data_IF_994459666508
#
_entry.id   IF_994459666508
#
_cell.length_a   1.000
_cell.length_b   1.000
_cell.length_c   1.000
_cell.angle_alpha   90.00
_cell.angle_beta   90.00
_cell.angle_gamma   90.00
#
_symmetry.space_group_name_H-M   'P 1'
#
loop_
_entity.id
_entity.type
_entity.pdbx_description
1 polymer ?
#
# COMPACT_ATOMS: atom_id res chain seq x y z
N UNK A 1 15.73 6.29 22.32
CA UNK A 1 15.10 6.97 21.40
C UNK A 1 13.81 7.22 21.59
N UNK A 2 13.08 8.60 21.60
CA UNK A 2 12.01 8.91 21.62
C UNK A 2 11.54 8.87 19.98
N UNK A 3 10.28 8.56 19.62
CA UNK A 3 10.34 8.03 18.14
C UNK A 3 8.44 8.99 18.35
N UNK A 4 8.45 9.92 17.16
CA UNK A 4 7.61 10.87 16.88
C UNK A 4 6.65 10.03 15.54
N UNK A 5 5.49 10.08 15.60
CA UNK A 5 4.23 9.27 14.88
C UNK A 5 3.36 9.90 14.85
N UNK A 6 2.50 9.17 13.88
CA UNK A 6 1.17 9.74 13.37
C UNK A 6 0.41 8.51 12.94
N UNK A 7 -0.89 8.80 13.39
CA UNK A 7 -1.99 7.26 12.54
C UNK A 7 -2.84 7.71 11.83
N UNK A 8 -2.78 7.94 10.41
CA UNK A 8 -3.57 7.92 9.52
C UNK A 8 -4.51 6.55 8.79
N UNK A 9 -5.74 6.35 8.72
CA UNK A 9 -7.13 6.15 8.00
C UNK A 9 -7.21 6.64 6.81
N UNK A 10 -6.10 5.80 5.60
CA UNK A 10 -6.61 6.13 4.59
C UNK A 10 -7.35 5.29 3.96
N UNK A 11 -8.64 5.29 3.82
CA UNK A 11 -9.94 4.32 3.64
C UNK A 11 -10.21 2.91 4.22
N UNK A 12 -9.80 2.96 5.43
CA UNK A 12 -9.66 2.15 6.48
C UNK A 12 -8.51 1.44 6.31
N UNK A 13 -7.45 1.57 5.73
CA UNK A 13 -6.03 1.52 5.33
C UNK A 13 -4.89 1.64 6.82
N UNK A 14 -5.57 1.61 7.94
CA UNK A 14 -4.60 1.86 9.10
C UNK A 14 -2.76 2.02 8.47
N UNK A 15 -2.38 3.64 8.49
CA UNK A 15 -1.47 3.49 8.74
C UNK A 15 -0.71 4.59 9.56
N UNK A 16 0.68 3.51 10.41
CA UNK A 16 1.62 4.41 10.97
C UNK A 16 2.61 5.31 10.38
N UNK A 17 2.57 6.61 10.15
CA UNK A 17 3.91 7.65 10.00
C UNK A 17 4.53 7.51 10.81
N UNK A 18 5.86 7.15 10.66
CA UNK A 18 7.40 7.73 11.43
C UNK A 18 8.06 9.17 10.85
N UNK A 19 7.69 10.15 11.81
CA UNK A 19 8.38 11.54 11.36
C UNK A 19 9.75 11.76 11.93
N UNK A 20 9.76 10.85 12.50
CA UNK A 20 11.30 10.85 13.43
C UNK A 20 12.26 10.51 12.27
N UNK A 21 13.26 10.80 11.85
CA UNK A 21 14.64 10.14 10.76
C UNK A 21 14.58 8.92 11.64
N UNK A 22 14.71 7.87 10.94
CA UNK A 22 15.19 6.31 11.27
C UNK A 22 16.34 5.92 10.22
N UNK A 23 17.32 5.33 10.51
CA UNK A 23 18.63 4.24 9.58
C UNK A 23 17.47 3.43 8.86
N UNK A 24 17.96 3.19 7.58
CA UNK A 24 16.82 2.11 6.91
C UNK A 24 16.61 0.88 7.15
N UNK A 25 17.85 0.87 7.75
CA UNK A 25 18.69 -1.00 8.68
C UNK A 25 17.68 -1.07 9.61
N UNK A 26 16.92 0.22 10.35
CA UNK A 26 15.97 -0.21 11.38
C UNK A 26 15.13 -0.30 11.20
N UNK A 27 14.12 0.43 9.65
CA UNK A 27 12.96 0.29 9.51
C UNK A 27 12.08 -1.18 9.75
N UNK A 28 12.16 -2.20 9.30
CA UNK A 28 11.33 -3.52 9.88
C UNK A 28 11.30 -3.96 10.40
N UNK A 29 12.62 -3.49 11.71
CA UNK A 29 12.59 -4.05 13.15
C UNK A 29 11.79 -3.40 13.89
N UNK A 30 11.92 -1.80 13.65
CA UNK A 30 10.64 -0.91 14.27
C UNK A 30 9.41 -1.02 13.93
N UNK A 31 9.03 -1.21 12.79
CA UNK A 31 7.90 -1.05 11.99
C UNK A 31 7.12 -2.67 13.15
N UNK A 32 7.86 -3.70 12.70
CA UNK A 32 7.43 -4.82 13.53
C UNK A 32 7.22 -4.68 15.34
N UNK A 33 7.67 -3.32 15.77
CA UNK A 33 7.68 -2.93 17.58
C UNK A 33 5.82 -2.02 17.57
N UNK A 34 6.04 -1.07 16.49
CA UNK A 34 5.14 -0.16 16.40
C UNK A 34 3.59 -0.79 15.78
N UNK A 35 3.69 -1.63 15.17
CA UNK A 35 2.51 -2.90 14.63
C UNK A 35 2.07 -3.53 15.68
N UNK A 36 2.83 -3.77 16.79
CA UNK A 36 2.62 -4.43 17.89
C UNK A 36 2.23 -3.88 18.82
N UNK A 37 1.97 -2.36 19.13
CA UNK A 37 1.08 -1.67 20.15
C UNK A 37 0.02 -1.61 20.49
N UNK A 38 -0.52 -1.77 21.19
CA UNK A 38 -1.71 -2.18 22.05
C UNK A 38 -2.69 -1.28 21.49
N UNK A 39 -3.51 -0.87 20.89
CA UNK A 39 -4.61 -0.26 20.95
C UNK A 39 -4.27 0.89 19.88
N UNK A 40 -3.53 0.16 18.65
CA UNK A 40 -3.05 1.06 17.35
C UNK A 40 -3.58 -0.48 16.47
N UNK A 41 -4.41 -0.85 15.72
CA UNK A 41 -4.56 -1.33 14.59
C UNK A 41 -4.08 -0.91 13.00
N UNK A 42 -2.80 -0.93 13.21
CA UNK A 42 -2.17 -0.48 11.69
C UNK A 42 -1.86 -1.68 11.03
N UNK A 43 -1.82 -1.93 9.90
CA UNK A 43 -1.23 -2.90 8.80
C UNK A 43 0.22 -2.25 8.36
N UNK A 44 0.34 -0.92 7.87
CA UNK A 44 1.92 -1.03 7.59
C UNK A 44 2.35 0.65 8.36
N UNK A 45 3.52 0.34 7.91
CA UNK A 45 4.23 1.56 8.67
C UNK A 45 5.14 2.32 7.25
N UNK A 46 5.18 3.85 7.28
CA UNK A 46 5.77 4.68 6.29
C UNK A 46 6.88 5.53 6.98
N UNK A 47 8.24 5.73 6.73
CA UNK A 47 8.79 6.52 7.39
C UNK A 47 8.98 8.04 6.70
N UNK A 48 8.92 9.26 6.96
CA UNK A 48 8.49 10.32 6.12
C UNK A 48 9.91 11.29 6.68
N UNK A 49 10.30 12.11 5.42
CA UNK A 49 10.90 12.76 5.63
C UNK A 49 10.93 13.72 4.91
N UNK A 50 10.60 14.92 5.33
CA UNK A 50 10.51 16.12 4.85
C UNK A 50 11.64 17.36 5.01
N UNK A 51 12.19 17.36 3.60
CA UNK A 51 13.53 18.64 3.57
C UNK A 51 12.86 19.76 2.32
N UNK A 52 13.06 20.92 2.62
CA UNK A 52 13.02 21.68 1.97
C UNK A 52 13.33 21.78 0.60
N UNK A 53 12.78 21.92 -0.38
CA UNK A 53 12.94 22.31 -1.52
C UNK A 53 12.93 20.86 -2.38
N UNK A 54 13.24 19.63 -1.44
CA UNK A 54 13.15 18.37 -1.87
C UNK A 54 11.14 17.98 -2.02
N UNK A 55 10.80 16.83 -2.77
CA UNK A 55 10.18 15.91 -2.98
C UNK A 55 9.68 15.29 -0.87
N UNK A 56 8.53 15.25 -0.67
CA UNK A 56 8.05 14.47 0.19
C UNK A 56 8.63 13.24 0.19
N UNK A 57 9.59 12.45 1.09
CA UNK A 57 10.25 11.15 0.57
C UNK A 57 9.29 10.18 1.73
N UNK A 58 8.54 9.24 0.89
CA UNK A 58 8.43 7.99 2.00
C UNK A 58 9.03 6.64 1.74
N UNK A 59 9.35 6.62 3.08
CA UNK A 59 9.90 4.46 3.02
C UNK A 59 8.70 3.83 3.85
N UNK A 60 8.44 2.59 3.13
CA UNK A 60 7.87 1.73 3.44
C UNK A 60 8.70 0.67 4.44
N UNK A 61 8.00 -0.02 4.98
CA UNK A 61 9.12 -0.64 6.08
C UNK A 61 9.47 -1.85 5.37
N UNK A 62 8.76 -2.16 4.68
CA UNK A 62 9.56 -3.09 3.17
C UNK A 62 10.07 -2.79 1.96
N UNK A 63 10.30 -1.59 2.03
CA UNK A 63 10.81 -0.68 1.01
C UNK A 63 9.91 -0.91 -0.64
N UNK A 64 8.50 -1.44 -0.40
CA UNK A 64 7.31 -1.59 -1.66
C UNK A 64 6.76 -0.26 -1.76
N UNK A 65 6.28 0.09 -2.90
CA UNK A 65 5.34 1.21 -3.04
C UNK A 65 3.90 1.23 -2.37
N UNK A 66 4.05 2.28 -1.38
CA UNK A 66 2.37 2.20 -0.88
C UNK A 66 1.47 3.63 -1.29
N UNK A 67 0.29 3.91 -1.89
CA UNK A 67 -0.18 5.28 -2.39
C UNK A 67 -1.14 5.29 -1.18
N UNK A 68 -1.67 4.60 -0.29
CA UNK A 68 -1.90 5.05 0.84
C UNK A 68 -1.01 6.26 1.72
N UNK A 69 0.13 5.39 2.01
CA UNK A 69 0.68 6.01 2.76
C UNK A 69 1.44 7.92 2.27
N UNK A 70 1.71 7.70 1.00
CA UNK A 70 2.37 8.73 0.33
C UNK A 70 0.66 9.91 0.45
N UNK A 71 -0.53 9.59 -0.36
CA UNK A 71 -1.50 10.67 0.41
C UNK A 71 -1.49 11.12 1.24
N UNK A 72 -1.66 10.21 2.84
CA UNK A 72 -1.91 10.36 4.05
C UNK A 72 -0.16 11.49 4.16
N UNK A 73 0.66 11.23 4.06
CA UNK A 73 2.07 12.03 4.33
C UNK A 73 1.74 13.49 3.61
N UNK A 74 1.31 13.11 1.94
CA UNK A 74 1.04 14.70 1.79
C UNK A 74 0.23 15.38 2.44
N UNK A 75 -1.33 14.69 3.05
CA UNK A 75 -2.22 15.23 3.93
C UNK A 75 -1.30 15.90 5.17
N UNK A 76 -0.49 15.02 5.86
CA UNK A 76 0.30 15.41 6.91
C UNK A 76 1.01 16.68 6.67
N UNK A 77 1.55 16.72 5.37
CA UNK A 77 2.46 17.93 4.97
C UNK A 77 1.32 19.41 4.75
N UNK A 78 0.39 19.30 4.25
CA UNK A 78 -0.72 20.07 4.11
C UNK A 78 -1.29 20.60 5.52
N UNK A 79 -1.26 19.89 6.60
CA UNK A 79 -1.13 20.18 8.13
C UNK A 79 -0.50 21.06 8.76
N UNK A 80 0.60 20.13 8.35
CA UNK A 80 2.18 21.39 8.84
C UNK A 80 2.07 22.45 8.65
N UNK A 81 1.89 23.07 7.18
CA UNK A 81 1.57 24.07 5.88
C UNK A 81 0.32 24.98 6.84
N UNK A 82 -0.35 24.53 7.44
CA UNK A 82 -1.65 25.50 8.26
C UNK A 82 -2.64 25.81 7.12
N UNK A 83 -2.38 25.05 5.51
CA UNK A 83 -3.31 25.22 4.59
C UNK A 83 -4.46 24.62 4.20
N UNK A 84 -5.60 24.77 3.51
CA UNK A 84 -6.75 24.31 3.19
C UNK A 84 -6.70 23.24 2.01
N UNK A 85 -5.49 23.52 1.11
CA UNK A 85 -5.32 22.58 0.28
C UNK A 85 -3.99 22.98 -0.38
N UNK A 86 -3.25 21.96 -1.11
CA UNK A 86 -2.55 21.69 -1.64
C UNK A 86 -1.94 20.77 -2.62
N UNK A 87 -1.03 20.85 -3.02
CA UNK A 87 -0.36 19.73 -4.17
C UNK A 87 1.39 19.68 -3.77
N UNK A 88 1.66 18.00 -3.18
CA UNK A 88 2.93 18.09 -3.02
C UNK A 88 3.85 16.60 -3.84
N UNK A 89 4.59 16.86 -3.33
CA UNK A 89 5.67 16.20 -4.92
C UNK A 89 5.86 14.80 -4.20
N UNK A 90 5.81 13.53 -4.52
CA UNK A 90 5.93 12.68 -3.29
C UNK A 90 6.56 11.82 -3.99
N UNK A 91 7.50 11.32 -3.80
CA UNK A 91 8.76 9.98 -3.76
C UNK A 91 8.26 9.03 -2.91
N UNK A 92 7.88 7.63 -3.08
CA UNK A 92 7.83 6.31 -2.37
C UNK A 92 9.04 5.53 -2.35
N UNK A 93 9.68 4.66 -1.64
CA UNK A 93 9.90 3.55 -1.72
C UNK A 93 9.70 2.71 -2.84
N UNK A 94 10.34 1.89 -3.68
CA UNK A 94 9.57 1.15 -4.93
C UNK A 94 9.50 1.17 -5.55
N UNK A 95 9.23 2.85 -5.82
CA UNK A 95 9.48 3.96 -7.26
C UNK A 95 9.92 5.01 -6.82
N UNK A 96 10.74 4.86 -8.49
CA UNK A 96 11.74 6.08 -8.43
C UNK A 96 10.95 7.41 -9.41
N UNK A 97 9.45 7.28 -9.66
CA UNK A 97 8.74 8.47 -10.06
C UNK A 97 8.73 9.52 -8.88
N UNK A 98 8.54 10.73 -9.34
CA UNK A 98 8.10 11.46 -7.99
C UNK A 98 6.63 11.77 -8.76
N UNK A 99 5.81 11.59 -7.62
CA UNK A 99 4.29 11.38 -8.01
C UNK A 99 3.31 12.25 -7.25
N UNK A 100 2.80 13.40 -7.91
CA UNK A 100 1.94 14.54 -7.23
C UNK A 100 0.94 14.28 -6.48
N UNK A 101 0.64 14.68 -5.30
CA UNK A 101 -0.29 14.65 -4.61
C UNK A 101 -1.37 15.61 -4.38
N UNK A 102 -2.23 15.68 -4.61
CA UNK A 102 -3.70 17.17 -4.61
C UNK A 102 -4.08 16.44 -3.13
N UNK A 103 -4.35 17.14 -2.05
CA UNK A 103 -4.78 16.91 -0.82
C UNK A 103 -5.38 18.39 -0.79
N UNK A 104 -7.01 18.40 -0.25
CA UNK A 104 -8.03 19.16 0.32
C UNK A 104 -8.27 18.68 1.79
N UNK A 105 -8.30 19.72 3.04
CA UNK A 105 -8.98 19.77 4.17
C UNK A 105 -10.14 20.04 4.09
N UNK A 106 -11.23 18.53 4.64
CA UNK A 106 -12.67 18.72 4.53
C UNK A 106 -13.20 18.96 5.80
N UNK A 107 -12.68 18.67 6.96
CA UNK A 107 -13.06 18.70 8.42
C UNK A 107 -11.65 18.87 9.43
N UNK A 108 -11.83 18.83 10.28
CA UNK A 108 -10.76 19.19 11.74
C UNK A 108 -10.25 17.26 11.36
N UNK A 109 -9.16 17.31 10.63
CA UNK A 109 -8.16 16.03 11.13
C UNK A 109 -8.90 14.83 9.53
N UNK A 110 -9.80 15.62 8.70
CA UNK A 110 -10.49 15.14 7.83
C UNK A 110 -9.60 15.22 6.07
N UNK A 111 -9.26 15.02 5.45
CA UNK A 111 -8.52 15.05 4.62
C UNK A 111 -9.22 14.24 2.70
N UNK A 112 -9.38 14.92 2.13
CA UNK A 112 -9.77 13.99 1.06
C UNK A 112 -8.33 14.16 -0.04
N UNK A 113 -8.10 13.25 -0.37
CA UNK A 113 -6.27 12.97 -0.94
C UNK A 113 -6.18 12.05 -2.21
N UNK A 114 -5.83 12.26 -3.25
CA UNK A 114 -5.52 11.98 -4.62
C UNK A 114 -3.97 11.94 -4.62
N UNK A 115 -3.54 10.57 -5.05
CA UNK A 115 -2.16 10.57 -5.85
C UNK A 115 -2.35 10.11 -6.78
N UNK A 116 -1.38 10.49 -7.95
CA UNK A 116 -0.70 9.64 -9.17
C UNK A 116 -0.07 8.51 -8.84
N UNK A 117 -0.56 7.64 -10.01
CA UNK A 117 0.04 6.10 -9.29
C UNK A 117 0.95 5.74 -10.53
N UNK A 118 2.07 4.88 -10.29
CA UNK A 118 3.08 4.99 -11.34
C UNK A 118 2.33 3.79 -12.14
N UNK A 119 2.80 4.32 -13.39
CA UNK A 119 2.58 3.13 -14.55
C UNK A 119 3.30 1.69 -14.50
N UNK A 120 2.30 0.51 -14.43
CA UNK A 120 2.82 -0.54 -14.99
C UNK A 120 4.21 -0.96 -15.54
N UNK A 121 5.12 -1.50 -15.20
CA UNK A 121 6.08 -1.67 -16.10
C UNK A 121 5.70 -2.83 -16.73
N UNK A 122 4.84 -3.67 -16.69
CA UNK A 122 4.16 -5.17 -17.45
C UNK A 122 2.61 -5.40 -17.03
N UNK A 123 1.89 -5.87 -18.04
CA UNK A 123 0.61 -6.54 -17.88
C UNK A 123 0.53 -7.78 -18.78
N UNK A 124 -0.25 -8.90 -17.74
CA UNK A 124 0.17 -9.92 -18.58
C UNK A 124 -1.14 -10.99 -17.88
N UNK A 125 -1.31 -11.70 -18.62
CA UNK A 125 -2.03 -12.66 -18.42
C UNK A 125 -1.48 -14.19 -17.91
N UNK A 126 -1.98 -14.73 -16.80
CA UNK A 126 -1.43 -15.98 -16.31
C UNK A 126 -2.38 -16.83 -15.59
N UNK A 127 -2.43 -17.76 -16.11
CA UNK A 127 -3.43 -19.36 -15.84
C UNK A 127 -3.16 -20.23 -15.19
N UNK A 128 -3.39 -20.33 -13.54
CA UNK A 128 -2.76 -21.00 -12.56
C UNK A 128 -3.85 -21.69 -12.02
N UNK A 129 -3.22 -23.37 -12.07
CA UNK A 129 -3.89 -24.40 -12.06
C UNK A 129 -4.58 -24.81 -10.37
N UNK A 130 -5.71 -24.52 -10.16
CA UNK A 130 -6.18 -24.43 -8.78
C UNK A 130 -6.70 -25.79 -8.69
N UNK A 131 -6.27 -27.01 -9.54
CA UNK A 131 -7.15 -28.27 -9.41
C UNK A 131 -8.23 -28.65 -9.50
N UNK A 132 -9.51 -27.81 -9.43
CA UNK A 132 -10.71 -27.99 -9.81
C UNK A 132 -11.21 -27.06 -11.21
N UNK A 133 -10.93 -25.83 -10.95
CA UNK A 133 -11.05 -25.04 -12.69
C UNK A 133 -9.91 -24.11 -12.57
N UNK A 134 -9.30 -23.63 -13.48
CA UNK A 134 -7.87 -22.89 -13.50
C UNK A 134 -8.44 -21.34 -13.46
N UNK A 135 -7.79 -20.84 -12.54
CA UNK A 135 -7.85 -19.74 -12.48
C UNK A 135 -6.87 -18.47 -12.91
N UNK A 136 -7.56 -17.52 -13.72
CA UNK A 136 -6.99 -16.44 -14.34
C UNK A 136 -6.67 -15.66 -13.79
N UNK A 137 -5.49 -15.13 -13.58
CA UNK A 137 -5.03 -13.72 -13.08
C UNK A 137 -4.26 -12.56 -14.66
N UNK A 138 -4.55 -11.71 -13.99
CA UNK A 138 -4.34 -10.19 -14.68
C UNK A 138 -2.80 -10.03 -13.56
N UNK A 139 -1.30 -10.25 -14.18
CA UNK A 139 -0.32 -9.78 -13.40
C UNK A 139 -0.31 -8.37 -13.78
N UNK A 140 0.29 -7.61 -12.48
CA UNK A 140 0.39 -6.25 -12.90
C UNK A 140 1.42 -6.21 -12.06
N UNK A 141 2.73 -5.90 -12.80
CA UNK A 141 4.34 -5.53 -12.65
C UNK A 141 4.13 -3.85 -12.13
N UNK A 142 4.40 -3.70 -11.09
CA UNK A 142 4.68 -2.37 -10.41
C UNK A 142 6.04 -1.98 -9.47
N UNK A 143 6.46 -0.91 -9.82
CA UNK A 143 7.49 -0.34 -9.23
C UNK A 143 7.16 -1.72 -7.69
N UNK A 144 8.57 -2.21 -7.27
CA UNK A 144 8.06 -2.97 -6.06
C UNK A 144 7.07 -3.46 -5.70
N UNK A 145 6.21 -3.72 -6.43
CA UNK A 145 5.33 -4.44 -6.16
C UNK A 145 4.29 -5.12 -7.50
N UNK A 146 4.18 -6.79 -7.13
CA UNK A 146 3.31 -7.30 -8.35
C UNK A 146 2.12 -7.75 -7.78
N UNK A 147 1.48 -7.07 -8.49
CA UNK A 147 -0.11 -7.78 -8.05
C UNK A 147 -0.55 -8.64 -9.40
N UNK A 148 -1.54 -9.60 -8.81
CA UNK A 148 -2.14 -10.47 -8.96
C UNK A 148 -3.97 -10.03 -8.96
N UNK A 149 -4.89 -9.44 -10.52
CA UNK A 149 -6.18 -9.16 -10.42
C UNK A 149 -7.14 -10.60 -10.94
N UNK A 150 -8.02 -11.07 -10.02
CA UNK A 150 -8.89 -12.05 -10.65
C UNK A 150 -10.13 -11.33 -10.85
N UNK A 151 -10.83 -11.52 -11.97
CA UNK A 151 -12.29 -10.94 -11.95
C UNK A 151 -13.06 -11.99 -11.51
N UNK A 152 -13.92 -11.53 -10.69
CA UNK A 152 -14.98 -12.60 -10.03
C UNK A 152 -16.54 -12.11 -10.53
N UNK A 153 -17.19 -12.64 -10.60
CA UNK A 153 -18.99 -12.53 -11.06
C UNK A 153 -19.56 -11.74 -9.77
N UNK A 154 -19.33 -12.40 -8.56
CA UNK A 154 -19.81 -11.88 -7.43
C UNK A 154 -18.94 -12.00 -6.40
N UNK A 155 -18.48 -10.92 -5.43
CA UNK A 155 -17.59 -10.83 -4.28
C UNK A 155 -18.31 -11.58 -2.90
N UNK A 156 -19.87 -11.69 -2.47
CA UNK A 156 -20.33 -12.03 -1.75
C UNK A 156 -20.25 -13.73 -1.78
N UNK A 157 -19.84 -14.20 -0.47
CA UNK A 157 -19.62 -15.67 -0.47
C UNK A 157 -18.48 -15.84 -0.68
N UNK A 158 -17.89 -15.33 -1.39
CA UNK A 158 -16.11 -15.73 -1.88
C UNK A 158 -15.30 -16.44 -0.86
N UNK A 159 -14.78 -17.78 -1.72
CA UNK A 159 -13.68 -18.34 -0.67
C UNK A 159 -11.96 -17.15 -1.04
N UNK A 160 -12.04 -16.23 -0.40
CA UNK A 160 -11.08 -15.45 -0.38
C UNK A 160 -9.55 -15.96 -0.43
N UNK A 161 -9.07 -17.01 1.00
CA UNK A 161 -8.38 -17.50 1.82
C UNK A 161 -8.17 -18.93 0.33
N UNK A 162 -9.03 -19.45 -0.24
CA UNK A 162 -8.33 -20.07 -1.35
C UNK A 162 -7.58 -19.74 -2.85
N UNK A 163 -8.22 -18.72 -2.98
CA UNK A 163 -7.34 -17.79 -3.96
C UNK A 163 -6.39 -17.43 -3.55
N UNK A 164 -5.98 -16.81 -1.96
CA UNK A 164 -4.92 -16.16 -1.46
C UNK A 164 -3.85 -17.69 -1.54
N UNK A 165 -4.41 -18.79 -1.47
CA UNK A 165 -3.35 -20.04 -1.41
C UNK A 165 -2.86 -20.40 -2.92
N UNK A 166 -3.84 -20.79 -3.73
CA UNK A 166 -3.59 -21.15 -5.70
C UNK A 166 -2.43 -20.03 -5.50
N UNK A 167 -2.79 -18.54 -4.82
CA UNK A 167 -1.90 -17.34 -5.95
C UNK A 167 -0.26 -17.58 -5.17
N UNK A 168 -0.27 -17.79 -3.96
CA UNK A 168 1.02 -18.10 -2.82
C UNK A 168 1.78 -19.22 -3.47
N UNK A 169 1.33 -20.48 -3.96
CA UNK A 169 1.72 -21.79 -4.12
C UNK A 169 1.87 -21.43 -5.53
N UNK A 170 1.57 -20.56 -6.45
CA UNK A 170 2.31 -20.03 -8.23
C UNK A 170 3.45 -19.54 -7.85
N UNK A 171 3.48 -18.51 -6.97
CA UNK A 171 4.59 -17.41 -6.79
C UNK A 171 5.50 -17.98 -5.93
N UNK A 172 5.36 -19.23 -5.29
CA UNK A 172 6.53 -19.71 -4.37
C UNK A 172 7.70 -19.86 -5.17
N UNK A 173 9.21 -19.60 -4.54
CA UNK A 173 10.14 -19.56 -5.27
C UNK A 173 10.24 -18.48 -6.15
N UNK A 174 9.24 -17.22 -6.17
CA UNK A 174 9.85 -16.26 -6.63
C UNK A 174 10.12 -14.86 -5.74
N UNK A 175 11.02 -14.41 -6.62
CA UNK A 175 11.83 -13.48 -5.63
C UNK A 175 11.05 -12.15 -5.58
N UNK A 176 9.85 -12.06 -5.47
CA UNK A 176 8.90 -10.64 -5.31
C UNK A 176 9.54 -9.78 -3.89
N UNK A 177 9.48 -8.45 -3.48
CA UNK A 177 9.93 -7.84 -2.51
C UNK A 177 8.04 -7.66 -1.90
N UNK A 178 7.22 -7.68 -2.92
CA UNK A 178 6.10 -7.74 -2.25
C UNK A 178 4.91 -7.77 -3.65
N UNK A 179 4.18 -8.99 -3.12
CA UNK A 179 2.95 -9.22 -3.93
C UNK A 179 1.43 -9.21 -3.69
N UNK A 180 0.57 -8.64 -4.27
CA UNK A 180 -0.78 -8.89 -3.82
C UNK A 180 -1.89 -9.67 -5.09
N UNK A 181 -2.55 -9.82 -3.98
CA UNK A 181 -4.28 -10.63 -4.91
C UNK A 181 -4.84 -9.47 -4.81
N UNK A 182 -6.13 -9.16 -6.05
CA UNK A 182 -6.79 -8.32 -6.04
C UNK A 182 -7.90 -9.04 -6.55
N UNK A 183 -8.93 -9.56 -5.90
CA UNK A 183 -10.42 -10.02 -6.11
C UNK A 183 -11.19 -9.03 -6.39
N UNK A 184 -11.64 -8.77 -7.74
CA UNK A 184 -12.52 -7.82 -8.75
C UNK A 184 -14.06 -8.08 -9.06
N UNK A 185 -14.88 -7.57 -8.18
CA UNK A 185 -16.20 -7.54 -9.12
C UNK A 185 -16.10 -6.33 -9.87
N UNK A 186 -16.58 -6.32 -11.22
CA UNK A 186 -16.09 -5.36 -12.16
C UNK A 186 -18.15 -5.04 -12.18
N UNK A 187 -18.77 -5.57 -11.95
CA UNK A 187 -19.93 -5.62 -12.07
C UNK A 187 -20.74 -4.24 -10.59
N UNK A 188 -20.46 -4.59 -9.41
CA UNK A 188 -20.63 -4.11 -8.33
C UNK A 188 -19.53 -2.73 -8.10
N UNK A 189 -18.32 -2.81 -8.84
CA UNK A 189 -17.52 -1.67 -8.67
C UNK A 189 -16.64 -1.97 -7.31
N UNK A 190 -16.34 -3.44 -6.57
CA UNK A 190 -15.73 -3.58 -5.56
C UNK A 190 -14.90 -4.54 -5.43
N UNK A 191 -14.02 -4.71 -4.70
CA UNK A 191 -12.90 -5.74 -4.54
C UNK A 191 -12.30 -5.96 -3.14
N UNK A 192 -11.84 -7.12 -2.93
CA UNK A 192 -11.19 -7.70 -2.01
C UNK A 192 -9.78 -7.54 -2.10
N UNK A 193 -8.82 -6.49 -1.85
CA UNK A 193 -7.15 -7.02 -1.92
C UNK A 193 -6.40 -7.22 -1.16
N UNK A 194 -5.74 -8.31 -0.98
CA UNK A 194 -4.48 -8.55 -0.06
C UNK A 194 -3.51 -8.05 -0.52
N UNK A 195 -2.67 -7.77 0.59
CA UNK A 195 -0.66 -7.23 0.40
C UNK A 195 -0.21 -8.48 1.08
N UNK A 196 1.03 -9.02 0.72
CA UNK A 196 2.29 -9.87 1.09
C UNK A 196 3.73 -9.12 0.90
N UNK A 197 4.01 -8.67 1.95
CA UNK A 197 5.45 -7.70 2.38
C UNK A 197 6.33 -8.79 3.07
N UNK A 198 7.61 -9.26 1.89
CA UNK A 198 8.50 -10.33 2.48
C UNK A 198 9.26 -10.15 3.61
N UNK A 199 9.57 -8.22 3.73
CA UNK A 199 10.81 -8.05 4.65
C UNK A 199 10.40 -8.43 5.90
N UNK A 200 8.89 -8.16 6.31
CA UNK A 200 8.24 -8.22 7.24
C UNK A 200 7.47 -9.74 7.69
N UNK A 201 7.85 -10.44 6.77
CA UNK A 201 6.66 -11.60 6.67
C UNK A 201 5.43 -11.37 6.98
N UNK A 202 4.45 -10.23 6.36
CA UNK A 202 3.30 -10.00 6.55
C UNK A 202 2.03 -9.92 5.62
N UNK A 203 1.20 -10.24 5.68
CA UNK A 203 0.22 -10.68 4.86
C UNK A 203 -1.17 -9.53 5.09
N UNK A 204 -1.65 -8.43 4.68
CA UNK A 204 -2.90 -7.83 5.16
C UNK A 204 -3.91 -8.08 3.93
N UNK A 205 -5.29 -8.07 4.78
CA UNK A 205 -6.26 -8.21 3.55
C UNK A 205 -6.86 -6.31 3.48
N UNK A 206 -6.73 -5.59 2.83
CA UNK A 206 -6.81 -4.55 3.25
C UNK A 206 -8.36 -3.90 2.43
N UNK A 207 -8.51 -2.95 2.61
CA UNK A 207 -10.38 -2.10 2.49
C UNK A 207 -9.96 -1.61 1.09
N UNK A 208 -8.70 -1.17 0.83
CA UNK A 208 -8.71 -0.60 -0.64
C UNK A 208 -7.38 -1.11 -1.28
N UNK A 209 -7.77 -1.11 -2.41
CA UNK A 209 -6.20 -1.03 -3.28
C UNK A 209 -6.07 -0.37 -4.21
N UNK A 210 -4.67 1.07 -5.29
CA UNK A 210 -5.21 1.62 -6.26
C UNK A 210 -4.37 1.18 -7.12
N UNK A 211 -3.25 0.01 -6.87
CA UNK A 211 -1.80 0.07 -7.74
C UNK A 211 -2.33 -0.83 -8.45
N UNK A 212 -3.38 -2.02 -8.03
CA UNK A 212 -3.62 -3.09 -9.12
C UNK A 212 -4.34 -2.85 -10.57
#
# INVERSE_FOLDING_TARGET
MTIDYLVADPSGNTTILVLTPVPKEEHSALAAKLLALPGIEAEQVGYVTREAGKPLRVDMMGGEFCGNASRSAAAWALACDGGTQGVYDVSCSGCDTVLPAKVAQKGDGLYEAFIEMPYPEDVSGVLVDAGDVPARFFRVDLPGITHFVHFVPDLEGIDKEKYWHILADYVDGEDFPAYGLILCDTKEQTMIPAVYVRDTDTLYWENSCGSG
#
